data_IF_627352858016
#
_entry.id   IF_627352858016
#
_cell.length_a   1.000
_cell.length_b   1.000
_cell.length_c   1.000
_cell.angle_alpha   90.00
_cell.angle_beta   90.00
_cell.angle_gamma   90.00
#
_symmetry.space_group_name_H-M   'P 1'
#
loop_
_entity.id
_entity.type
_entity.pdbx_description
1 polymer ?
#
# COMPACT_ATOMS: atom_id res chain seq x y z
N UNK A 1 49.71 -5.47 -19.37
CA UNK A 1 49.18 -4.53 -19.15
C UNK A 1 47.98 -4.59 -19.78
N UNK A 2 47.54 -5.93 -20.55
CA UNK A 2 45.85 -5.87 -20.80
C UNK A 2 45.17 -6.85 -19.75
N UNK A 3 45.50 -6.99 -18.93
CA UNK A 3 44.62 -7.61 -17.32
C UNK A 3 44.11 -6.61 -16.56
N UNK A 4 44.83 -5.92 -16.69
CA UNK A 4 44.25 -4.55 -15.60
C UNK A 4 43.30 -3.70 -15.74
N UNK A 5 43.02 -3.38 -17.31
CA UNK A 5 41.71 -2.67 -18.47
C UNK A 5 40.54 -3.52 -17.87
N UNK A 6 40.63 -4.74 -17.84
CA UNK A 6 39.34 -6.07 -17.75
C UNK A 6 38.82 -5.56 -15.84
N UNK A 7 39.54 -5.38 -14.95
CA UNK A 7 38.94 -4.73 -13.76
C UNK A 7 38.35 -3.64 -13.62
N UNK A 8 38.59 -2.46 -14.72
CA UNK A 8 38.45 -1.42 -14.53
C UNK A 8 37.17 -0.87 -14.52
N UNK A 9 36.69 -2.24 -15.93
CA UNK A 9 35.10 -2.54 -16.46
C UNK A 9 34.25 -2.55 -15.53
N UNK A 10 34.32 -3.80 -14.56
CA UNK A 10 33.47 -4.43 -13.51
C UNK A 10 33.03 -3.09 -12.26
N UNK A 11 33.85 -2.65 -11.97
CA UNK A 11 33.76 -1.71 -11.43
C UNK A 11 32.86 -0.48 -11.67
N UNK A 12 32.57 0.22 -12.85
CA UNK A 12 31.44 0.80 -13.39
C UNK A 12 30.39 0.21 -13.43
N UNK A 13 29.83 -0.81 -13.83
CA UNK A 13 28.75 -1.39 -14.08
C UNK A 13 28.02 -1.79 -12.74
N UNK A 14 28.37 -1.36 -11.59
CA UNK A 14 27.78 -0.90 -10.55
C UNK A 14 27.04 0.13 -10.08
N UNK A 15 27.20 1.15 -10.91
CA UNK A 15 25.84 2.17 -10.42
C UNK A 15 24.53 2.31 -10.58
N UNK A 16 23.65 1.29 -10.00
CA UNK A 16 22.83 0.78 -10.28
C UNK A 16 21.63 2.28 -10.03
N UNK A 17 21.29 3.17 -10.89
CA UNK A 17 20.75 4.23 -11.12
C UNK A 17 19.57 3.72 -10.52
N UNK A 18 19.36 3.50 -9.24
CA UNK A 18 17.85 3.53 -8.39
C UNK A 18 17.44 5.24 -8.38
N UNK A 19 15.86 5.28 -8.69
CA UNK A 19 15.58 6.44 -9.37
C UNK A 19 15.50 7.15 -7.85
N UNK A 20 15.53 8.68 -7.45
CA UNK A 20 15.55 9.07 -6.11
C UNK A 20 14.64 9.71 -6.09
N UNK A 21 13.48 9.27 -5.33
CA UNK A 21 12.33 9.95 -4.82
C UNK A 21 12.53 10.66 -3.62
N UNK A 22 11.88 12.24 -3.66
CA UNK A 22 12.06 12.96 -2.75
C UNK A 22 10.80 13.88 -2.38
N UNK A 23 10.09 14.53 -1.36
CA UNK A 23 9.33 15.06 -0.72
C UNK A 23 9.92 16.20 -0.19
N UNK A 24 10.03 17.31 -0.71
CA UNK A 24 10.64 18.69 -0.22
C UNK A 24 9.85 19.64 -0.66
N UNK A 25 9.54 20.72 0.58
CA UNK A 25 8.74 21.57 0.28
C UNK A 25 7.83 21.96 -0.87
N UNK A 26 7.03 20.74 0.17
CA UNK A 26 5.69 20.88 -0.94
C UNK A 26 5.96 20.06 -2.63
N UNK A 27 7.18 20.13 -3.13
CA UNK A 27 7.28 19.21 -4.47
C UNK A 27 7.70 17.69 -4.53
N UNK A 28 7.00 17.31 -5.20
CA UNK A 28 7.74 16.28 -5.34
C UNK A 28 8.76 15.45 -6.57
N UNK A 29 10.14 16.00 -5.92
CA UNK A 29 11.42 15.40 -7.17
C UNK A 29 11.37 14.03 -7.65
N UNK A 30 11.81 13.81 -8.14
CA UNK A 30 12.39 12.37 -9.45
C UNK A 30 13.60 12.89 -9.47
N UNK A 31 14.82 12.46 -9.24
CA UNK A 31 15.80 12.39 -9.98
C UNK A 31 16.30 14.16 -9.97
N UNK A 32 15.80 14.65 -8.78
CA UNK A 32 16.16 16.02 -8.47
C UNK A 32 15.74 16.89 -9.43
N UNK A 33 14.52 16.91 -10.16
CA UNK A 33 13.44 17.27 -11.17
C UNK A 33 12.41 17.21 -10.24
N UNK A 34 11.65 18.54 -10.67
CA UNK A 34 10.11 18.59 -9.92
C UNK A 34 9.06 17.58 -10.87
N UNK A 35 8.47 17.14 -9.98
CA UNK A 35 7.41 16.34 -10.97
C UNK A 35 5.91 16.34 -10.49
N UNK A 36 5.70 16.93 -9.21
CA UNK A 36 4.11 17.22 -8.62
C UNK A 36 4.30 18.26 -7.76
N UNK A 37 3.07 18.25 -6.92
CA UNK A 37 3.40 18.88 -5.96
C UNK A 37 2.62 18.10 -5.13
N UNK A 38 2.60 18.30 -3.61
CA UNK A 38 2.00 17.42 -2.71
C UNK A 38 1.45 17.88 -1.22
N UNK A 39 0.84 17.61 -1.06
CA UNK A 39 0.05 18.44 -0.02
C UNK A 39 -0.37 16.99 1.63
N UNK A 40 0.44 17.46 2.51
CA UNK A 40 0.17 16.26 4.11
C UNK A 40 -0.37 17.15 4.76
N UNK A 41 -2.18 16.69 5.32
CA UNK A 41 -2.48 17.53 6.47
C UNK A 41 -2.42 16.78 7.61
N UNK A 42 -1.95 16.11 7.88
CA UNK A 42 -1.82 15.63 9.00
C UNK A 42 -0.48 14.45 9.13
N UNK A 43 0.76 15.13 8.91
CA UNK A 43 1.77 14.35 8.51
C UNK A 43 2.23 13.53 8.40
N UNK A 44 1.25 12.23 8.25
CA UNK A 44 1.02 11.22 7.24
C UNK A 44 -0.05 10.44 7.04
N UNK A 45 -0.93 10.97 7.73
CA UNK A 45 -2.33 10.41 7.62
C UNK A 45 -3.20 10.51 6.51
N UNK A 46 -2.98 11.91 5.72
CA UNK A 46 -3.52 11.66 4.34
C UNK A 46 -2.43 12.79 3.52
N UNK A 47 -2.28 11.67 2.37
CA UNK A 47 -1.24 12.40 1.32
C UNK A 47 -2.08 12.92 -0.31
N UNK A 48 -2.03 13.87 -0.62
CA UNK A 48 -2.16 14.49 -1.94
C UNK A 48 -1.32 14.43 -2.80
N UNK A 49 -1.32 14.18 -4.19
CA UNK A 49 -0.63 14.67 -5.21
C UNK A 49 -1.48 15.14 -6.62
N UNK A 50 -0.63 16.50 -6.37
CA UNK A 50 -0.91 17.54 -8.01
C UNK A 50 -0.39 17.73 -8.65
N UNK A 51 -1.14 18.21 -10.42
CA UNK A 51 -0.27 18.60 -11.20
C UNK A 51 -0.14 20.38 -10.63
N UNK A 52 0.86 20.90 -12.10
CA UNK A 52 1.36 21.81 -11.90
C UNK A 52 0.32 22.68 -12.10
N UNK A 53 -0.95 22.03 -12.28
CA UNK A 53 -2.31 23.39 -12.19
C UNK A 53 -3.06 23.42 -11.35
N UNK A 54 -2.56 22.73 -9.68
CA UNK A 54 -3.23 22.35 -8.74
C UNK A 54 -4.08 21.50 -8.87
N UNK A 55 -4.54 20.56 -9.57
CA UNK A 55 -5.60 19.37 -9.92
C UNK A 55 -5.11 18.36 -9.09
N UNK A 56 -5.43 17.72 -8.59
CA UNK A 56 -5.39 16.57 -7.36
C UNK A 56 -5.63 15.51 -8.59
N UNK A 57 -4.17 14.98 -8.55
CA UNK A 57 -4.33 13.76 -9.23
C UNK A 57 -4.59 12.58 -8.01
N UNK A 58 -3.55 12.28 -7.24
CA UNK A 58 -3.64 10.53 -6.72
C UNK A 58 -3.96 11.40 -5.30
N UNK A 59 -4.45 10.60 -4.36
CA UNK A 59 -5.16 10.87 -3.08
C UNK A 59 -4.52 9.57 -2.33
N UNK A 60 -4.16 9.76 -1.05
CA UNK A 60 -3.72 8.83 -0.47
C UNK A 60 -4.26 8.78 1.04
N UNK A 61 -4.60 7.88 1.30
CA UNK A 61 -5.29 7.94 2.96
C UNK A 61 -4.50 6.50 3.66
N UNK A 62 -3.81 7.18 4.93
CA UNK A 62 -3.75 5.94 6.13
C UNK A 62 -5.05 5.24 6.78
N UNK A 63 -4.53 4.14 6.96
CA UNK A 63 -5.46 3.23 7.10
C UNK A 63 -4.74 2.29 8.73
N UNK A 64 -5.19 2.57 9.90
CA UNK A 64 -4.48 2.33 10.46
C UNK A 64 -5.72 0.93 11.26
N UNK A 65 -5.46 -0.30 10.94
CA UNK A 65 -6.40 -1.11 11.39
C UNK A 65 -6.16 -1.37 12.76
N UNK A 66 -7.18 -1.93 13.36
CA UNK A 66 -7.10 -1.95 15.14
C UNK A 66 -7.95 -3.50 15.19
N UNK A 67 -6.77 -4.45 15.34
CA UNK A 67 -7.18 -5.64 15.80
C UNK A 67 -6.29 -5.90 17.53
N UNK A 68 -6.89 -6.71 17.99
CA UNK A 68 -5.93 -7.28 19.35
C UNK A 68 -4.32 -8.10 18.17
N UNK A 69 -3.50 -7.44 18.76
CA UNK A 69 -2.46 -8.09 19.20
C UNK A 69 -2.25 -9.71 19.02
N UNK A 70 -3.27 -10.34 19.23
CA UNK A 70 -2.94 -11.80 19.19
C UNK A 70 -3.51 -12.28 18.13
N UNK A 71 -3.70 -11.92 16.81
CA UNK A 71 -4.46 -12.59 15.61
C UNK A 71 -3.11 -12.89 14.64
N UNK A 72 -2.30 -11.30 14.50
CA UNK A 72 -1.18 -11.67 13.63
C UNK A 72 0.39 -11.72 14.39
N UNK A 73 1.07 -13.17 13.93
CA UNK A 73 1.98 -13.10 14.68
C UNK A 73 2.97 -11.82 14.09
N UNK A 74 2.96 -10.95 12.89
CA UNK A 74 3.71 -9.97 12.36
C UNK A 74 3.33 -8.46 12.38
N UNK A 75 1.85 -8.43 12.90
CA UNK A 75 1.15 -6.94 13.52
C UNK A 75 0.71 -6.77 12.76
N UNK A 76 -0.28 -6.03 13.01
CA UNK A 76 -1.92 -5.54 11.76
C UNK A 76 -1.07 -4.31 10.85
N UNK A 77 -1.26 -5.01 9.69
CA UNK A 77 -0.97 -3.97 8.35
C UNK A 77 -1.84 -3.40 8.24
N UNK A 78 -1.29 -1.95 8.84
CA UNK A 78 -1.96 -0.30 8.72
C UNK A 78 -1.09 -0.52 7.04
N UNK A 79 -2.06 0.25 6.12
CA UNK A 79 -1.50 0.08 4.91
C UNK A 79 -2.56 1.67 3.74
N UNK A 80 -2.45 2.62 2.90
CA UNK A 80 -2.72 3.09 2.56
C UNK A 80 -3.87 3.06 1.27
N UNK A 81 -5.06 3.67 1.45
CA UNK A 81 -5.82 3.49 0.70
C UNK A 81 -5.29 4.43 -0.98
N UNK A 82 -5.22 4.16 -1.90
CA UNK A 82 -4.49 5.49 -3.27
C UNK A 82 -5.38 5.07 -4.01
N UNK A 83 -6.26 6.50 -4.09
CA UNK A 83 -7.23 6.57 -4.95
C UNK A 83 -6.64 7.51 -6.30
N UNK A 84 -7.10 7.24 -7.72
CA UNK A 84 -6.42 8.09 -8.68
C UNK A 84 -7.96 8.58 -9.32
N UNK A 85 -7.46 10.21 -9.02
CA UNK A 85 -8.55 11.28 -9.00
C UNK A 85 -8.98 11.26 -10.28
N UNK A 86 -10.50 11.26 -10.80
CA UNK A 86 -11.18 11.40 -11.67
C UNK A 86 -10.87 9.71 -12.63
N UNK A 87 -10.92 8.45 -11.90
CA UNK A 87 -11.29 7.37 -12.49
C UNK A 87 -11.77 6.51 -11.29
N UNK A 88 -12.16 5.07 -11.26
CA UNK A 88 -13.18 4.68 -10.53
C UNK A 88 -11.81 3.52 -9.77
N UNK A 89 -10.47 3.58 -9.74
CA UNK A 89 -9.49 3.02 -9.41
C UNK A 89 -9.28 3.85 -8.19
N UNK A 90 -8.77 2.52 -7.27
CA UNK A 90 -8.36 2.33 -6.10
C UNK A 90 -7.62 0.94 -5.32
N UNK A 91 -6.59 1.75 -4.99
CA UNK A 91 -5.87 0.27 -4.51
C UNK A 91 -5.44 0.44 -2.63
N UNK A 92 -4.95 -0.70 -2.05
CA UNK A 92 -4.41 -0.69 -0.99
C UNK A 92 -3.25 -1.23 -0.75
N UNK A 93 -2.25 -0.28 -0.61
CA UNK A 93 -0.37 -0.42 -0.67
C UNK A 93 -0.09 -0.34 0.47
N UNK A 94 0.79 -1.23 1.18
CA UNK A 94 1.69 -1.39 2.40
C UNK A 94 2.84 -0.46 2.50
N UNK A 95 3.03 0.56 1.76
CA UNK A 95 4.00 1.14 2.13
C UNK A 95 3.58 2.98 2.37
N UNK A 96 5.15 3.40 2.31
CA UNK A 96 5.73 4.82 2.76
C UNK A 96 4.36 5.63 1.34
N UNK A 97 4.23 6.76 1.55
CA UNK A 97 3.68 7.51 0.56
C UNK A 97 5.16 8.07 -0.26
N UNK A 98 5.94 8.07 0.26
CA UNK A 98 7.19 8.10 -1.21
C UNK A 98 7.40 7.28 -1.91
N UNK A 99 7.37 5.75 -1.41
CA UNK A 99 7.36 4.56 -2.45
C UNK A 99 6.54 4.80 -3.13
N UNK A 100 5.29 4.94 -2.53
CA UNK A 100 3.83 5.08 -3.86
C UNK A 100 4.03 6.11 -4.52
N UNK A 101 4.54 7.08 -4.38
CA UNK A 101 4.70 8.01 -5.85
C UNK A 101 5.53 7.87 -6.41
N UNK A 102 6.81 6.99 -6.13
CA UNK A 102 8.00 6.21 -6.73
C UNK A 102 7.23 5.23 -7.74
N UNK A 103 6.62 4.16 -7.19
CA UNK A 103 6.14 3.30 -7.87
C UNK A 103 5.03 3.57 -9.23
N UNK A 104 4.27 4.65 -8.58
CA UNK A 104 3.15 5.72 -9.30
C UNK A 104 4.65 5.88 -11.00
N UNK A 105 5.28 6.64 -10.51
CA UNK A 105 6.47 7.15 -11.37
C UNK A 105 6.72 6.51 -12.55
N UNK A 106 7.49 5.13 -11.90
CA UNK A 106 8.18 3.88 -12.20
C UNK A 106 6.82 3.21 -13.38
N UNK A 107 5.81 2.88 -13.07
CA UNK A 107 4.68 2.30 -13.88
C UNK A 107 4.51 3.40 -14.79
N UNK A 108 4.53 4.73 -14.97
CA UNK A 108 4.62 5.19 -16.20
C UNK A 108 2.65 6.01 -16.46
N UNK A 109 2.07 5.80 -15.13
CA UNK A 109 0.35 6.26 -15.17
C UNK A 109 0.02 6.94 -15.71
N UNK A 110 0.98 8.62 -14.79
CA UNK A 110 1.03 9.35 -15.49
C UNK A 110 1.42 10.00 -16.86
N UNK A 111 1.04 10.27 -17.47
CA UNK A 111 1.83 11.09 -18.71
C UNK A 111 1.80 12.74 -18.77
N UNK A 112 2.71 13.26 -19.13
CA UNK A 112 3.11 14.43 -19.39
C UNK A 112 2.26 15.91 -19.36
N UNK A 113 0.83 15.35 -19.86
CA UNK A 113 -0.22 16.52 -19.78
C UNK A 113 -1.18 16.00 -18.46
N UNK A 114 -0.22 15.29 -17.79
CA UNK A 114 -0.98 15.30 -15.87
C UNK A 114 -2.62 13.98 -16.30
N UNK A 115 -2.69 14.19 -17.62
CA UNK A 115 -3.71 12.17 -17.50
C UNK A 115 -3.23 11.34 -17.16
N UNK A 116 -4.17 10.16 -16.92
CA UNK A 116 -3.62 8.80 -16.33
C UNK A 116 -3.58 8.33 -18.50
N UNK A 117 -2.44 7.27 -18.00
CA UNK A 117 -2.49 6.51 -18.62
C UNK A 117 -3.08 4.83 -18.16
N UNK A 118 -4.50 4.63 -19.01
CA UNK A 118 -5.63 3.68 -18.24
C UNK A 118 -4.91 2.59 -18.57
N UNK A 119 -3.94 1.72 -19.45
CA UNK A 119 -3.83 0.74 -19.37
C UNK A 119 -2.56 0.42 -18.40
N UNK A 120 -1.59 1.09 -18.01
CA UNK A 120 -0.59 1.16 -17.11
C UNK A 120 -1.09 1.18 -15.99
N UNK A 121 -2.12 1.82 -15.41
CA UNK A 121 -2.86 2.02 -14.25
C UNK A 121 -3.84 0.95 -14.26
N UNK A 122 -3.97 -0.12 -14.60
CA UNK A 122 -4.90 -1.33 -14.62
C UNK A 122 -3.91 -2.21 -14.72
N UNK A 123 -2.67 -2.15 -14.86
CA UNK A 123 -1.20 -3.16 -14.77
C UNK A 123 -0.98 -2.97 -13.16
N UNK A 124 -0.73 -1.62 -13.06
CA UNK A 124 -0.94 -1.36 -11.55
C UNK A 124 -1.10 -1.39 -10.70
N UNK A 125 -2.91 -1.38 -10.91
CA UNK A 125 -3.94 -1.93 -9.78
C UNK A 125 -3.73 -3.37 -9.54
N UNK A 126 -3.35 -4.63 -10.68
CA UNK A 126 -3.22 -5.99 -10.61
C UNK A 126 -2.09 -6.08 -10.00
N UNK A 127 -0.81 -5.45 -10.07
CA UNK A 127 -0.13 -6.01 -9.90
C UNK A 127 0.41 -5.14 -8.00
N UNK A 128 -0.25 -4.48 -7.68
CA UNK A 128 0.19 -3.76 -6.15
C UNK A 128 -1.28 -3.72 -5.54
N UNK A 129 -2.29 -3.86 -5.96
CA UNK A 129 -3.66 -3.83 -5.62
C UNK A 129 -4.06 -4.93 -4.46
N UNK A 130 -3.77 -5.28 -2.99
CA UNK A 130 -4.54 -5.86 -2.29
C UNK A 130 -5.76 -5.72 -1.46
N UNK A 131 -6.41 -6.50 -1.19
CA UNK A 131 -7.55 -6.51 -0.48
C UNK A 131 -7.38 -6.73 0.98
N UNK A 132 -6.73 -5.82 1.88
CA UNK A 132 -6.51 -5.57 2.65
C UNK A 132 -7.87 -5.52 3.75
N UNK A 133 -8.40 -4.62 3.47
CA UNK A 133 -9.98 -4.14 4.42
C UNK A 133 -11.47 -5.59 3.99
N UNK A 134 -11.05 -6.32 3.29
CA UNK A 134 -11.75 -7.61 2.80
C UNK A 134 -11.57 -8.85 3.81
N UNK A 135 -10.17 -8.77 3.71
CA UNK A 135 -9.52 -9.90 4.61
C UNK A 135 -9.87 -9.24 6.34
N UNK A 136 -9.75 -7.68 6.29
CA UNK A 136 -10.59 -7.59 8.10
C UNK A 136 -11.81 -8.27 8.44
N UNK A 137 -12.76 -7.46 7.23
CA UNK A 137 -13.88 -8.42 7.39
C UNK A 137 -14.52 -9.51 7.72
N UNK A 138 -13.37 -10.23 7.27
CA UNK A 138 -13.58 -11.54 7.27
C UNK A 138 -13.46 -12.32 8.98
N UNK A 139 -12.21 -11.77 9.43
CA UNK A 139 -11.84 -12.28 10.42
C UNK A 139 -12.66 -11.55 11.95
N UNK A 140 -13.83 -10.48 11.68
CA UNK A 140 -14.59 -10.34 12.53
C UNK A 140 -16.03 -10.76 12.47
N UNK A 141 -16.04 -11.46 11.25
CA UNK A 141 -17.25 -12.65 11.02
C UNK A 141 -16.88 -13.99 11.78
N UNK A 142 -16.13 -14.20 12.43
CA UNK A 142 -15.85 -15.63 13.05
C UNK A 142 -16.72 -15.90 14.18
N UNK A 143 -18.08 -16.40 14.10
CA UNK A 143 -19.18 -16.25 15.04
C UNK A 143 -18.29 -18.10 15.20
N UNK A 144 -18.08 -18.19 16.61
CA UNK A 144 -17.52 -19.04 17.50
C UNK A 144 -18.90 -19.78 18.04
N UNK A 145 -19.50 -20.68 17.26
CA UNK A 145 -20.34 -21.21 17.48
C UNK A 145 -20.24 -22.10 19.12
N UNK A 146 -19.98 -21.61 19.75
CA UNK A 146 -19.52 -22.89 21.23
C UNK A 146 -20.85 -23.71 21.15
N UNK A 147 -21.16 -24.80 20.75
CA UNK A 147 -21.46 -26.01 21.42
C UNK A 147 -21.60 -26.24 22.37
N UNK A 148 -22.54 -26.09 23.71
CA UNK A 148 -22.55 -26.07 24.94
C UNK A 148 -22.79 -27.48 25.16
N UNK A 149 -21.91 -28.58 24.58
CA UNK A 149 -22.15 -30.26 24.44
C UNK A 149 -21.26 -30.17 26.04
N UNK A 150 -22.07 -30.16 27.40
CA UNK A 150 -21.53 -30.51 28.31
C UNK A 150 -22.28 -31.44 28.71
N UNK A 151 -21.23 -32.57 29.27
CA UNK A 151 -21.63 -34.17 28.75
C UNK A 151 -22.90 -33.65 30.08
N UNK A 152 -23.99 -34.23 29.99
CA UNK A 152 -25.00 -34.57 31.52
C UNK A 152 -24.96 -35.82 31.63
N UNK A 153 -24.59 -36.31 32.64
CA UNK A 153 -24.12 -37.53 33.30
C UNK A 153 -25.35 -37.40 34.53
N UNK A 154 -26.69 -37.67 34.06
CA UNK A 154 -27.53 -37.73 35.18
C UNK A 154 -27.83 -39.14 34.83
N UNK A 155 -27.63 -39.41 35.93
CA UNK A 155 -28.41 -41.08 36.89
C UNK A 155 -29.76 -40.97 37.00
N UNK A 156 -30.68 -41.37 35.88
CA UNK A 156 -31.99 -41.42 36.37
C UNK A 156 -32.35 -42.83 37.42
N UNK A 157 -32.75 -42.62 38.16
CA UNK A 157 -33.40 -42.97 39.30
C UNK A 157 -34.80 -42.74 39.54
N UNK A 158 -35.52 -43.54 39.26
CA UNK A 158 -37.40 -44.03 39.57
C UNK A 158 -37.39 -44.66 40.73
N UNK A 159 -38.14 -43.59 41.94
CA UNK A 159 -38.96 -43.78 42.98
C UNK A 159 -40.32 -43.91 42.39
N UNK A 160 -40.52 -44.47 42.42
CA UNK A 160 -42.22 -44.92 42.12
C UNK A 160 -42.89 -45.13 43.76
N UNK A 161 -44.27 -44.39 43.47
CA UNK A 161 -45.40 -44.55 44.48
C UNK A 161 -46.50 -44.17 43.80
#
# INVERSE_FOLDING_TARGET
>A
MKKVLFGLFIFTSCIIFGQKVKFKKSVVLIDDKEWLSYEDENGYGTVSLFSKAKKELVFMKYIQQNYSRQIFAEGVPNYYIVKFIGTDKTVEIRDTPWEIAKLIYKANIINDDFSFNKENLDVFVMKYGNDFSKSAANHSQQTVIIQDSRPRNGFNISVGR
#
